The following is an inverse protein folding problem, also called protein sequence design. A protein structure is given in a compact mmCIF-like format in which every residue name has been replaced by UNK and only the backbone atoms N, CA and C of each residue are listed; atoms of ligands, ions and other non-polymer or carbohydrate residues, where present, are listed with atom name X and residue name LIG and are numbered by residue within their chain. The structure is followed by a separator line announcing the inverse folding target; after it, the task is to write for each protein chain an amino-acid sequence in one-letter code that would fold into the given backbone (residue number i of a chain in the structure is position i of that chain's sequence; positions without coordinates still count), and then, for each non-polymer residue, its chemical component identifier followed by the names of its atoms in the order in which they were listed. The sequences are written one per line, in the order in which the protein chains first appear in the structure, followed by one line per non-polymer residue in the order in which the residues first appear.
data_IF_193561344508
#
_entry.id   IF_193561344508
#
_cell.length_a   1.000
_cell.length_b   1.000
_cell.length_c   1.000
_cell.angle_alpha   90.00
_cell.angle_beta   90.00
_cell.angle_gamma   90.00
#
_symmetry.space_group_name_H-M   'P 1'
#
loop_
_entity.id
_entity.type
_entity.pdbx_description
1 polymer ?
#
# COMPACT_ATOMS: atom_id res chain seq x y z
N UNK A 1 14.42 -26.45 21.18
CA UNK A 1 14.89 -25.97 20.63
C UNK A 1 14.67 -25.04 19.13
N UNK A 2 14.07 -23.85 18.83
CA UNK A 2 14.02 -24.05 17.63
C UNK A 2 15.58 -23.60 17.00
N UNK A 3 15.35 -24.48 15.51
CA UNK A 3 16.97 -24.29 15.11
C UNK A 3 16.94 -22.76 14.42
N UNK A 4 17.65 -21.80 14.65
CA UNK A 4 18.12 -20.70 13.97
C UNK A 4 18.05 -20.85 12.55
N UNK A 5 17.18 -20.09 11.77
CA UNK A 5 16.63 -19.80 10.34
C UNK A 5 17.61 -19.42 9.92
N UNK A 6 18.05 -19.73 8.63
CA UNK A 6 18.96 -19.17 7.75
C UNK A 6 18.91 -17.98 7.44
N UNK A 7 19.82 -16.96 7.17
CA UNK A 7 19.81 -15.55 6.98
C UNK A 7 19.42 -15.66 5.73
N UNK A 8 17.88 -14.89 5.76
CA UNK A 8 17.34 -14.42 4.19
C UNK A 8 17.94 -13.48 3.26
N UNK A 9 18.02 -13.57 2.16
CA UNK A 9 18.80 -12.50 1.16
C UNK A 9 17.86 -11.03 1.36
N UNK A 10 16.71 -11.28 1.12
CA UNK A 10 15.72 -10.26 1.20
C UNK A 10 15.87 -9.90 2.74
N UNK A 11 15.98 -8.12 3.14
CA UNK A 11 15.60 -7.95 4.15
C UNK A 11 13.68 -8.20 4.63
N UNK A 12 13.64 -8.28 5.68
CA UNK A 12 12.02 -8.31 5.93
C UNK A 12 11.52 -7.57 7.57
N UNK A 13 10.76 -6.89 7.46
CA UNK A 13 10.43 -6.40 8.64
C UNK A 13 9.33 -7.09 8.96
N UNK A 14 8.90 -7.34 10.49
CA UNK A 14 7.81 -7.92 10.81
C UNK A 14 6.44 -6.72 11.73
N UNK A 15 5.77 -6.52 11.31
CA UNK A 15 5.05 -5.28 11.89
C UNK A 15 4.32 -5.80 13.29
N UNK A 16 3.39 -5.27 14.25
CA UNK A 16 2.94 -5.82 15.53
C UNK A 16 1.39 -5.31 15.34
N UNK A 17 1.52 -5.92 13.81
CA UNK A 17 -0.60 -6.34 13.81
C UNK A 17 -0.52 -7.37 13.19
N UNK A 18 -1.57 -8.04 13.36
CA UNK A 18 -1.72 -9.07 12.81
C UNK A 18 -2.18 -8.76 11.36
N UNK A 19 -3.13 -8.58 11.14
CA UNK A 19 -3.35 -7.64 9.77
C UNK A 19 -2.53 -6.55 9.32
N UNK A 20 -2.12 -6.63 7.78
CA UNK A 20 -1.94 -5.28 6.84
C UNK A 20 -2.95 -4.51 6.43
N UNK A 21 -3.37 -3.07 6.62
CA UNK A 21 -4.57 -2.54 6.29
C UNK A 21 -3.71 -2.00 5.33
N UNK A 22 -5.63 -1.76 4.17
CA UNK A 22 -4.65 -1.54 2.90
C UNK A 22 -4.12 0.16 2.86
N UNK A 23 -4.65 1.23 3.91
CA UNK A 23 -3.91 2.32 4.47
C UNK A 23 -2.37 2.26 4.78
N UNK A 24 -2.13 1.30 5.60
CA UNK A 24 -0.92 1.04 6.01
C UNK A 24 -0.12 0.21 4.94
N UNK A 25 -0.19 -0.98 4.28
CA UNK A 25 0.10 -0.95 2.79
C UNK A 25 0.46 0.24 1.86
N UNK A 26 -0.37 0.82 1.45
CA UNK A 26 -0.02 2.09 0.80
C UNK A 26 1.31 3.14 1.35
N UNK A 27 1.09 3.24 2.49
CA UNK A 27 1.77 4.10 3.25
C UNK A 27 3.13 3.73 3.25
N UNK A 28 3.22 2.08 3.88
CA UNK A 28 4.83 1.49 3.17
C UNK A 28 5.12 1.42 1.94
N UNK A 29 4.05 1.26 1.17
CA UNK A 29 4.93 1.12 -0.41
C UNK A 29 5.29 2.46 -0.94
N UNK A 30 4.46 3.61 -0.48
CA UNK A 30 5.29 4.92 -1.00
C UNK A 30 6.41 5.19 -0.68
N UNK A 31 6.35 4.99 0.79
CA UNK A 31 7.69 4.93 1.73
C UNK A 31 9.27 4.52 0.69
N UNK A 32 8.80 2.97 0.53
CA UNK A 32 9.77 2.48 -0.10
C UNK A 32 10.37 3.10 -1.29
N UNK A 33 9.44 3.42 -2.40
CA UNK A 33 9.31 4.34 -3.62
C UNK A 33 10.37 5.35 -3.03
N UNK A 34 9.93 6.20 -1.88
CA UNK A 34 10.82 7.57 -1.73
C UNK A 34 12.14 7.21 -1.30
N UNK A 35 12.55 6.14 -0.80
CA UNK A 35 13.45 5.29 -0.41
C UNK A 35 14.48 5.14 -1.33
N UNK A 36 14.18 4.05 -2.17
CA UNK A 36 14.55 3.58 -3.91
C UNK A 36 15.08 4.14 -4.85
N UNK A 37 14.43 6.19 -5.19
CA UNK A 37 14.63 6.87 -5.29
C UNK A 37 15.72 7.31 -4.76
N UNK A 38 16.08 7.79 -3.68
CA UNK A 38 16.98 8.14 -2.68
C UNK A 38 18.41 7.37 -2.73
N UNK A 39 18.14 5.69 -2.55
CA UNK A 39 19.44 4.91 -2.60
C UNK A 39 19.85 4.40 -3.63
N UNK A 40 18.93 4.84 -5.19
CA UNK A 40 19.46 4.62 -6.30
C UNK A 40 19.80 5.86 -6.85
N UNK A 41 20.00 7.12 -6.24
CA UNK A 41 20.72 8.39 -6.83
C UNK A 41 19.29 8.62 -7.95
N UNK A 42 18.87 8.37 -7.67
CA UNK A 42 17.59 8.80 -8.22
C UNK A 42 16.82 10.49 -8.45
N UNK A 43 16.88 10.86 -7.25
CA UNK A 43 17.16 12.39 -6.25
C UNK A 43 18.23 12.57 -5.37
N UNK A 44 18.26 13.60 -5.19
CA UNK A 44 19.81 14.12 -4.27
C UNK A 44 19.73 13.79 -2.98
N UNK A 45 17.90 14.00 -2.76
CA UNK A 45 17.68 13.97 -0.93
C UNK A 45 16.85 13.13 -0.81
N UNK A 46 16.12 13.00 -0.22
CA UNK A 46 15.08 12.30 0.72
C UNK A 46 13.90 13.08 -0.04
N UNK A 47 12.49 12.00 -0.12
CA UNK A 47 11.52 13.19 -0.91
C UNK A 47 10.73 14.11 0.06
N UNK A 48 10.97 13.65 1.49
CA UNK A 48 10.09 13.85 2.64
C UNK A 48 11.44 15.23 3.32
N UNK A 49 12.01 15.01 3.35
CA UNK A 49 13.18 16.49 3.00
C UNK A 49 13.51 17.29 1.87
N UNK A 50 13.01 17.00 0.37
CA UNK A 50 12.94 17.39 -0.41
C UNK A 50 11.58 18.67 -0.37
N UNK A 51 10.34 17.92 0.20
CA UNK A 51 8.81 18.59 0.59
C UNK A 51 9.10 19.87 1.38
N UNK A 52 10.35 19.81 1.91
CA UNK A 52 10.54 20.54 3.13
C UNK A 52 11.75 21.98 2.83
N UNK A 53 12.51 21.25 2.02
CA UNK A 53 13.10 22.43 1.91
C UNK A 53 12.91 23.95 1.19
N UNK A 54 13.80 24.91 1.31
CA UNK A 54 12.82 26.10 0.66
C UNK A 54 12.72 26.13 -0.42
N UNK A 55 11.83 26.96 -1.52
CA UNK A 55 12.42 26.96 -2.78
C UNK A 55 12.98 28.45 -2.89
N UNK A 56 14.55 27.83 -3.31
CA UNK A 56 14.86 28.82 -3.66
C UNK A 56 14.88 29.29 -5.21
N UNK A 57 15.08 30.19 -6.24
CA UNK A 57 14.53 30.85 -7.63
C UNK A 57 13.90 30.10 -8.11
N UNK A 58 12.50 29.79 -7.82
CA UNK A 58 11.41 28.96 -8.66
C UNK A 58 11.39 29.01 -10.09
N UNK A 59 12.06 29.64 -10.79
CA UNK A 59 12.77 30.06 -12.24
C UNK A 59 13.52 28.89 -12.54
N UNK A 60 14.66 28.72 -11.71
CA UNK A 60 15.67 27.41 -11.57
C UNK A 60 14.89 26.03 -12.61
N UNK A 61 15.97 25.27 -13.25
CA UNK A 61 15.14 24.12 -13.89
C UNK A 61 14.98 23.16 -12.62
N UNK A 62 15.97 23.18 -11.71
CA UNK A 62 15.62 22.09 -10.42
C UNK A 62 14.87 22.10 -9.84
N UNK A 63 14.31 23.42 -9.60
CA UNK A 63 12.74 24.07 -9.22
C UNK A 63 11.84 22.97 -9.25
N UNK A 64 12.18 23.66 -11.19
CA UNK A 64 10.76 23.08 -11.88
C UNK A 64 11.01 21.14 -11.72
N UNK A 65 12.43 20.50 -12.02
CA UNK A 65 12.18 19.23 -11.46
C UNK A 65 11.61 18.60 -10.24
N UNK A 66 11.92 19.34 -9.31
CA UNK A 66 11.50 18.86 -7.88
C UNK A 66 10.32 19.17 -7.77
N UNK A 67 9.33 20.33 -8.20
CA UNK A 67 7.65 20.47 -8.44
C UNK A 67 7.62 19.22 -9.43
N UNK A 68 7.76 18.74 -10.15
CA UNK A 68 7.29 17.80 -11.17
C UNK A 68 7.20 16.57 -10.32
N UNK A 69 8.51 15.89 -9.54
CA UNK A 69 8.93 15.40 -9.17
C UNK A 69 7.70 14.39 -7.74
N UNK A 70 7.30 16.31 -7.44
CA UNK A 70 7.01 15.97 -6.21
C UNK A 70 5.33 15.90 -6.18
N UNK A 71 4.52 16.38 -7.02
CA UNK A 71 3.35 16.40 -7.95
C UNK A 71 3.40 15.01 -8.51
N UNK A 72 3.90 14.44 -8.99
CA UNK A 72 3.69 12.81 -9.22
C UNK A 72 3.76 12.23 -8.03
N UNK A 73 4.54 12.49 -7.35
CA UNK A 73 5.11 11.34 -6.02
C UNK A 73 4.14 11.30 -5.14
N UNK A 74 3.03 12.78 -4.80
CA UNK A 74 1.90 13.15 -4.37
C UNK A 74 0.37 12.11 -5.04
N UNK A 75 0.90 12.78 -6.46
CA UNK A 75 -0.57 11.74 -7.28
C UNK A 75 -0.49 10.19 -7.08
N UNK A 76 1.14 9.49 -7.23
CA UNK A 76 1.01 8.32 -7.00
C UNK A 76 0.64 7.89 -5.35
N UNK A 77 0.75 8.83 -4.53
CA UNK A 77 0.72 8.51 -3.06
C UNK A 77 -0.47 7.94 -2.99
N UNK A 78 -1.52 9.17 -3.58
CA UNK A 78 -2.95 8.75 -3.35
C UNK A 78 -3.41 8.17 -3.88
N UNK A 79 -3.08 7.53 -5.54
CA UNK A 79 -3.47 6.43 -6.29
C UNK A 79 -3.38 5.13 -5.35
N UNK A 80 -1.76 5.49 -4.39
CA UNK A 80 -1.73 4.24 -3.77
C UNK A 80 -2.74 3.74 -2.50
N UNK A 81 -3.53 4.56 -2.45
CA UNK A 81 -4.23 4.23 -0.96
C UNK A 81 -5.34 3.82 -1.59
N UNK A 82 -6.40 4.40 -2.68
CA UNK A 82 -7.59 3.80 -3.54
C UNK A 82 -7.34 2.47 -4.10
N UNK A 83 -5.63 1.99 -4.31
CA UNK A 83 -5.38 1.64 -4.93
C UNK A 83 -5.40 -0.54 -3.92
N UNK A 84 -4.60 -0.06 -3.25
CA UNK A 84 -4.94 -0.90 -1.67
C UNK A 84 -6.15 -1.11 -1.48
N UNK A 85 -6.99 -0.03 -1.10
CA UNK A 85 -8.78 -0.46 -1.10
C UNK A 85 -9.44 -1.58 -2.41
N UNK A 86 -9.21 -1.09 -3.31
CA UNK A 86 -9.62 -1.71 -4.31
C UNK A 86 -8.88 -3.39 -4.49
N UNK A 87 -7.69 -3.45 -4.21
CA UNK A 87 -7.07 -5.00 -4.16
C UNK A 87 -7.76 -5.67 -2.91
N UNK A 88 -7.91 -5.30 -1.84
CA UNK A 88 -8.30 -5.98 -0.63
C UNK A 88 -9.70 -6.09 -0.80
N UNK A 89 -10.71 -5.18 -1.80
CA UNK A 89 -11.75 -5.75 -2.42
C UNK A 89 -11.55 -6.56 -3.03
N UNK A 90 -10.76 -7.11 -4.31
CA UNK A 90 -10.78 -7.78 -5.31
C UNK A 90 -10.05 -9.29 -5.03
N UNK A 91 -9.52 -9.51 -3.54
CA UNK A 91 -8.71 -9.80 -2.82
C UNK A 91 -10.36 -10.96 -2.12
N UNK A 92 -10.83 -10.17 -1.33
CA UNK A 92 -12.27 -10.80 -0.64
C UNK A 92 -13.17 -11.24 -1.82
N UNK A 93 -13.38 -10.87 -2.84
CA UNK A 93 -13.98 -11.83 -3.34
C UNK A 93 -13.42 -12.94 -4.43
N UNK A 94 -12.09 -12.71 -4.14
CA UNK A 94 -11.39 -14.21 -4.50
C UNK A 94 -11.70 -15.14 -3.69
N UNK A 95 -11.31 -14.74 -2.46
CA UNK A 95 -11.60 -15.80 -1.23
C UNK A 95 -12.48 -16.73 -1.28
N UNK A 96 -13.70 -16.30 -2.00
CA UNK A 96 -14.76 -17.54 -1.68
C UNK A 96 -15.57 -18.25 -0.68
N UNK A 97 -14.57 -18.26 0.59
CA UNK A 97 -14.58 -18.68 1.58
C UNK A 97 -15.38 -17.15 2.83
N UNK A 98 -16.41 -17.55 3.39
CA UNK A 98 -16.54 -17.19 4.43
C UNK A 98 -15.99 -16.51 5.50
N UNK A 99 -14.61 -16.66 5.80
CA UNK A 99 -14.16 -16.56 6.58
C UNK A 99 -13.36 -15.08 6.59
N UNK A 100 -14.29 -14.47 8.10
CA UNK A 100 -13.93 -12.86 8.57
C UNK A 100 -12.34 -12.48 8.63
N UNK A 101 -11.26 -13.73 8.56
CA UNK A 101 -9.90 -13.38 8.38
C UNK A 101 -9.58 -13.25 7.24
N UNK A 102 -9.91 -13.87 5.66
CA UNK A 102 -9.61 -13.37 4.49
C UNK A 102 -8.08 -12.56 4.51
N UNK A 103 -7.01 -12.70 3.93
CA UNK A 103 -6.31 -12.21 3.89
C UNK A 103 -5.38 -12.30 2.74
N UNK A 104 -5.17 -11.48 1.82
CA UNK A 104 -3.82 -11.77 0.67
C UNK A 104 -2.46 -11.89 0.85
N UNK A 105 -1.61 -11.78 -0.16
CA UNK A 105 -0.13 -11.35 -0.76
C UNK A 105 -0.21 -10.35 -1.58
N UNK A 106 0.14 -9.07 -1.43
CA UNK A 106 0.46 -8.29 -2.73
C UNK A 106 1.66 -8.22 -2.88
N UNK A 107 2.08 -7.61 -3.96
CA UNK A 107 3.22 -7.92 -4.36
C UNK A 107 3.41 -5.96 -5.51
N UNK A 108 4.31 -5.79 -5.29
CA UNK A 108 4.80 -4.29 -5.97
C UNK A 108 5.74 -4.39 -6.32
N UNK A 109 6.19 -3.94 -7.81
CA UNK A 109 7.60 -3.82 -8.06
C UNK A 109 8.18 -2.22 -8.67
N UNK A 110 9.49 -1.66 -8.30
CA UNK A 110 9.65 -0.67 -8.62
C UNK A 110 10.97 -0.66 -9.18
N UNK A 111 10.86 -0.12 -10.81
CA UNK A 111 11.81 -0.48 -11.82
C UNK A 111 12.11 0.69 -12.60
N UNK A 112 13.17 0.52 -11.98
CA UNK A 112 14.28 1.75 -12.90
C UNK A 112 15.21 1.78 -14.10
N UNK A 113 14.45 2.69 -15.25
CA UNK A 113 15.28 2.46 -16.56
C UNK A 113 14.15 3.18 -17.73
N UNK A 114 14.88 2.56 -18.40
CA UNK A 114 14.13 3.62 -20.26
C UNK A 114 12.32 2.82 -20.17
N UNK A 115 12.52 1.75 -19.87
CA UNK A 115 11.17 0.73 -19.80
C UNK A 115 11.51 0.00 -18.79
N UNK A 116 10.33 -1.14 -18.46
CA UNK A 116 9.96 -1.81 -17.63
C UNK A 116 10.68 -3.10 -18.31
N UNK A 117 10.77 -3.77 -19.61
CA UNK A 117 11.62 -4.71 -19.96
C UNK A 117 12.86 -4.46 -20.38
N UNK A 118 13.49 -3.46 -20.47
CA UNK A 118 15.18 -2.93 -20.45
C UNK A 118 15.38 -2.27 -19.08
N UNK A 119 14.71 -2.30 -17.83
CA UNK A 119 15.24 -1.39 -16.84
C UNK A 119 16.29 -2.31 -15.99
N UNK A 120 17.52 -1.04 -15.41
CA UNK A 120 18.72 -1.88 -14.71
C UNK A 120 18.47 -1.98 -13.30
N UNK A 121 17.81 -1.01 -12.73
CA UNK A 121 17.03 -2.24 -11.40
C UNK A 121 15.78 -2.49 -11.22
N UNK A 122 15.46 -3.50 -10.12
CA UNK A 122 14.56 -4.01 -9.66
C UNK A 122 14.55 -4.71 -8.26
N UNK A 123 13.33 -3.33 -8.01
CA UNK A 123 13.37 -4.00 -6.28
C UNK A 123 11.86 -3.81 -6.09
N UNK A 124 11.46 -5.05 -5.64
CA UNK A 124 10.59 -5.75 -5.27
C UNK A 124 10.02 -6.08 -3.84
N UNK A 125 8.66 -5.48 -3.64
CA UNK A 125 8.24 -5.27 -2.11
C UNK A 125 6.93 -6.33 -2.20
N UNK A 126 6.89 -7.29 -0.85
CA UNK A 126 6.07 -8.00 -0.96
C UNK A 126 5.19 -8.00 0.68
N UNK A 127 3.78 -7.63 0.42
CA UNK A 127 3.02 -7.31 2.18
C UNK A 127 2.31 -8.88 2.31
N UNK A 128 2.53 -9.07 3.18
CA UNK A 128 1.76 -9.99 3.65
C UNK A 128 0.63 -10.13 4.50
N UNK A 129 -0.38 -10.46 4.55
CA UNK A 129 -1.25 -10.22 5.19
C UNK A 129 -2.30 -9.31 4.98
N UNK A 130 -2.54 -8.50 3.75
CA UNK A 130 -2.84 -7.60 3.60
C UNK A 130 -4.78 -7.80 3.48
N UNK A 131 -5.62 -7.13 4.46
CA UNK A 131 -6.33 -7.21 4.98
C UNK A 131 -7.41 -7.20 3.57
N UNK A 132 -8.27 -8.45 3.26
CA UNK A 132 -9.53 -8.51 2.19
C UNK A 132 -10.97 -8.12 2.86
N UNK A 133 -11.34 -7.01 2.42
CA UNK A 133 -12.13 -6.27 3.17
C UNK A 133 -13.36 -5.93 1.77
N UNK A 134 -14.59 -6.13 1.24
CA UNK A 134 -15.35 -5.59 0.44
C UNK A 134 -15.89 -4.03 0.82
N UNK A 135 -15.26 -3.36 0.33
CA UNK A 135 -15.42 -1.94 0.23
C UNK A 135 -17.06 -1.25 0.91
N UNK A 136 -17.48 -0.91 1.52
CA UNK A 136 -19.13 -0.38 1.72
C UNK A 136 -19.91 -1.57 2.45
N UNK A 137 -19.48 -3.00 2.67
CA UNK A 137 -20.11 -3.75 3.61
C UNK A 137 -19.60 -3.33 4.74
N UNK A 138 -20.82 -2.94 5.79
CA UNK A 138 -20.72 -2.74 7.18
C UNK A 138 -20.13 -3.54 8.23
N UNK A 139 -19.36 -3.58 8.65
CA UNK A 139 -18.92 -4.81 9.71
C UNK A 139 -20.36 -4.80 10.81
N UNK A 140 -21.61 -4.85 10.32
CA UNK A 140 -22.88 -5.36 10.99
C UNK A 140 -23.12 -6.58 11.95
N UNK A 141 -21.54 -7.62 11.78
CA UNK A 141 -21.79 -8.65 12.24
C UNK A 141 -20.58 -8.71 13.65
N UNK A 142 -21.13 -7.46 14.41
CA UNK A 142 -20.76 -7.56 15.90
C UNK A 142 -21.51 -8.66 16.30
N UNK A 143 -20.31 -9.56 17.01
CA UNK A 143 -20.98 -11.57 17.24
C UNK A 143 -21.98 -11.00 18.31
N UNK A 144 -23.30 -10.92 18.05
CA UNK A 144 -24.11 -11.82 18.87
C UNK A 144 -23.79 -12.74 18.81
N UNK A 145 -23.09 -13.29 20.13
CA UNK A 145 -23.36 -14.18 20.57
C UNK A 145 -24.55 -15.35 20.34
N UNK A 146 -24.33 -16.38 19.81
CA UNK A 146 -24.86 -17.41 19.30
C UNK A 146 -25.22 -18.56 20.41
N UNK A 147 -25.94 -17.27 20.93
CA UNK A 147 -26.80 -18.03 22.51
C UNK A 147 -27.86 -18.76 22.20
N UNK A 148 -27.84 -20.03 22.23
CA UNK A 148 -28.95 -21.23 22.61
C UNK A 148 -30.15 -21.10 20.98
N UNK A 149 -29.79 -22.86 20.11
CA UNK A 149 -30.83 -23.63 20.21
C UNK A 149 -31.38 -23.17 20.50
N UNK A 150 -32.52 -23.40 19.15
CA UNK A 150 -34.50 -23.61 19.21
C UNK A 150 -34.81 -24.34 18.36
N UNK A 151 -34.87 -25.76 17.95
CA UNK A 151 -35.37 -26.45 17.52
C UNK A 151 -36.46 -26.36 15.95
N UNK A 152 -36.19 -26.52 15.24
CA UNK A 152 -36.84 -27.25 14.21
C UNK A 152 -38.23 -26.11 13.92
N UNK A 153 -38.44 -25.44 12.68
CA UNK A 153 -39.78 -25.47 11.42
C UNK A 153 -39.09 -25.96 9.85
N UNK A 154 -39.35 -27.10 9.91
CA UNK A 154 -39.42 -27.01 8.51
C UNK A 154 -41.18 -26.77 8.23
N UNK A 155 -41.34 -26.41 6.67
CA UNK A 155 -42.19 -25.84 5.77
C UNK A 155 -41.42 -24.48 4.81
N UNK A 156 -42.08 -24.27 3.40
CA UNK A 156 -42.67 -25.58 2.49
C UNK A 156 -42.33 -24.76 1.17
N UNK A 157 -42.55 -25.43 0.23
CA UNK A 157 -42.40 -25.08 -1.10
C UNK A 157 -42.51 -23.36 -1.88
N UNK A 158 -42.06 -22.45 -2.40
CA UNK A 158 -42.38 -22.35 -3.95
C UNK A 158 -41.77 -21.60 -4.98
N UNK A 159 -41.57 -22.21 -5.53
CA UNK A 159 -40.87 -22.02 -7.10
C UNK A 159 -41.40 -20.82 -7.57
N UNK A 160 -40.60 -19.65 -7.69
CA UNK A 160 -41.36 -18.87 -9.12
C UNK A 160 -40.52 -18.39 -10.12
N UNK A 161 -40.71 -18.99 -11.34
CA UNK A 161 -39.95 -18.35 -12.30
C UNK A 161 -40.36 -17.02 -12.98
N UNK A 162 -39.44 -16.53 -13.22
CA UNK A 162 -39.95 -15.03 -14.19
C UNK A 162 -38.90 -14.86 -14.77
N UNK A 163 -38.74 -15.01 -15.96
CA UNK A 163 -37.80 -15.04 -17.15
C UNK A 163 -38.32 -13.33 -17.19
N UNK A 164 -37.73 -12.51 -17.26
CA UNK A 164 -38.18 -10.95 -18.07
C UNK A 164 -36.57 -10.44 -18.78
N UNK A 165 -37.06 -10.92 -20.36
CA UNK A 165 -35.76 -9.80 -21.01
C UNK A 165 -36.20 -8.34 -21.48
N UNK A 166 -35.30 -7.14 -21.13
CA UNK A 166 -35.42 -6.16 -21.57
C UNK A 166 -34.41 -5.64 -22.52
N UNK A 167 -34.31 -6.31 -23.74
CA UNK A 167 -33.43 -5.54 -24.69
C UNK A 167 -33.88 -3.86 -24.69
N UNK A 168 -32.74 -3.14 -24.11
CA UNK A 168 -32.73 -1.37 -24.67
C UNK A 168 -31.18 -1.27 -25.42
N UNK A 169 -31.31 -1.17 -26.54
CA UNK A 169 -30.76 -0.61 -27.44
C UNK A 169 -31.08 0.94 -27.66
N UNK A 170 -29.77 1.68 -27.21
CA UNK A 170 -29.74 3.54 -26.99
C UNK A 170 -28.71 4.03 -27.56
N UNK A 171 -28.77 4.05 -29.23
CA UNK A 171 -27.98 4.61 -30.07
C UNK A 171 -27.81 6.15 -29.29
N UNK A 172 -26.69 6.48 -29.15
CA UNK A 172 -26.94 8.28 -29.07
C UNK A 172 -25.39 8.16 -29.84
N UNK A 173 -25.27 8.57 -31.28
CA UNK A 173 -24.78 9.96 -32.01
C UNK A 173 -24.62 11.13 -31.27
N UNK A 174 -23.46 11.53 -30.69
CA UNK A 174 -23.43 13.09 -30.64
C UNK A 174 -22.05 13.57 -30.88
N UNK A 175 -21.80 13.76 -32.09
CA UNK A 175 -21.31 14.68 -32.90
C UNK A 175 -21.09 15.82 -31.91
N UNK A 176 -19.85 16.35 -31.54
CA UNK A 176 -19.54 17.95 -31.63
C UNK A 176 -18.55 18.45 -31.63
N UNK A 177 -18.43 18.71 -32.78
CA UNK A 177 -17.37 19.68 -33.66
C UNK A 177 -17.18 21.59 -32.37
N UNK A 178 -15.65 21.86 -32.54
CA UNK A 178 -15.58 22.92 -32.71
C UNK A 178 -15.81 24.07 -31.21
N UNK A 179 -14.57 24.33 -30.39
CA UNK A 179 -14.56 25.61 -30.75
C UNK A 179 -13.30 25.79 -29.86
N UNK A 180 -12.10 26.17 -30.73
CA UNK A 180 -11.06 26.61 -29.69
C UNK A 180 -11.17 28.57 -29.69
N UNK A 181 -10.90 28.72 -28.03
CA UNK A 181 -10.46 29.97 -27.34
C UNK A 181 -9.92 29.39 -26.36
N UNK A 182 -9.40 30.51 -25.98
CA UNK A 182 -8.45 32.04 -26.17
C UNK A 182 -7.85 31.83 -24.96
N UNK A 183 -6.57 32.72 -25.75
CA UNK A 183 -5.47 33.44 -24.64
C UNK A 183 -5.94 34.14 -23.70
N UNK A 184 -5.26 34.30 -22.35
CA UNK A 184 -5.86 34.94 -21.05
C UNK A 184 -4.40 34.82 -20.13
N UNK A 185 -3.32 36.06 -20.90
CA UNK A 185 -2.72 36.39 -20.34
C UNK A 185 -3.40 37.44 -18.55
N UNK A 186 -2.39 37.47 -18.03
CA UNK A 186 -2.28 38.79 -16.85
C UNK A 186 -3.24 38.24 -15.79
N UNK A 187 -2.13 38.34 -14.27
CA UNK A 187 -2.10 39.57 -13.58
C UNK A 187 -1.25 39.03 -11.84
N UNK A 188 0.30 39.65 -12.21
CA UNK A 188 0.67 39.48 -11.19
C UNK A 188 -0.26 39.93 -10.01
N UNK A 189 0.09 39.65 -8.42
CA UNK A 189 -0.86 39.70 -7.21
C UNK A 189 0.57 39.45 -6.48
N UNK A 190 1.52 40.43 -6.44
CA UNK A 190 2.27 40.59 -5.30
C UNK A 190 1.11 41.93 -3.69
N UNK A 191 1.18 40.30 -2.65
CA UNK A 191 0.47 41.41 -1.77
C UNK A 191 1.90 41.16 -0.51
N UNK A 192 2.34 42.19 -0.39
CA UNK A 192 3.23 42.93 0.77
C UNK A 192 2.73 42.74 1.69
N UNK A 193 2.47 41.85 2.93
CA UNK A 193 1.93 42.68 4.24
C UNK A 193 3.30 41.96 5.52
N UNK A 194 3.75 42.79 5.76
CA UNK A 194 4.48 43.25 7.01
C UNK A 194 3.47 43.45 8.20
N UNK A 195 2.89 42.50 9.09
CA UNK A 195 2.47 42.67 10.66
C UNK A 195 3.78 42.75 11.42
N UNK A 196 4.10 43.33 11.86
CA UNK A 196 4.35 43.23 13.71
C UNK A 196 3.64 42.65 14.75
N UNK A 197 3.50 41.94 15.19
CA UNK A 197 2.46 42.41 16.83
C UNK A 197 2.98 41.17 17.80
N UNK A 198 4.15 41.60 18.78
CA UNK A 198 4.11 41.03 19.96
C UNK A 198 3.13 41.54 20.87
N UNK A 199 2.76 40.50 21.65
CA UNK A 199 1.59 40.62 22.60
C UNK A 199 1.92 39.37 23.59
N UNK A 200 2.43 39.97 24.81
CA UNK A 200 2.98 39.62 25.55
C UNK A 200 1.49 39.53 27.02
N UNK A 201 1.38 38.83 27.12
CA UNK A 201 0.11 38.68 28.38
C UNK A 201 0.85 37.68 29.39
N UNK A 202 1.24 38.56 30.59
CA UNK A 202 1.35 38.01 31.98
C UNK A 202 0.12 37.90 32.55
N UNK A 203 -0.19 37.10 33.55
CA UNK A 203 -1.13 37.35 34.84
C UNK A 203 -2.14 36.78 35.08
N UNK A 204 -1.99 35.75 35.72
CA UNK A 204 -2.80 35.34 37.01
C UNK A 204 -4.49 35.92 37.72
N UNK A 205 -5.07 34.39 37.52
CA UNK A 205 -6.00 34.40 38.42
C UNK A 205 -6.41 32.99 39.19
N UNK A 206 -5.70 32.86 40.47
CA UNK A 206 -6.32 32.07 41.44
C UNK A 206 -7.59 31.92 41.78
N UNK A 207 -8.49 31.16 41.73
CA UNK A 207 -9.69 30.83 42.27
C UNK A 207 -9.76 29.22 43.08
N UNK A 208 -10.99 29.32 43.81
CA UNK A 208 -10.59 28.88 45.00
C UNK A 208 -11.33 27.38 44.88
N UNK A 209 -10.91 26.54 45.49
CA UNK A 209 -11.37 24.67 45.44
C UNK A 209 -12.85 24.70 46.22
N UNK A 210 -13.50 23.92 45.78
CA UNK A 210 -14.76 23.72 45.99
C UNK A 210 -15.10 22.87 46.94
N UNK A 211 -16.06 22.32 48.21
CA UNK A 211 -16.13 21.75 49.56
C UNK A 211 -16.19 19.76 49.19
N UNK A 212 -15.55 19.27 50.19
CA UNK A 212 -15.67 17.94 50.05
C UNK A 212 -17.76 17.45 50.38
N UNK A 213 -18.23 16.99 49.37
CA UNK A 213 -19.47 16.54 49.32
C UNK A 213 -19.47 14.74 48.83
N UNK A 214 -19.49 14.39 50.06
CA UNK A 214 -20.05 12.82 50.02
C UNK A 214 -20.51 11.72 49.01
N UNK A 215 -19.51 10.88 49.51
CA UNK A 215 -19.68 9.72 48.44
C UNK A 215 -21.21 8.58 48.75
N UNK A 216 -21.11 8.55 47.44
CA UNK A 216 -22.73 7.36 46.96
C UNK A 216 -22.00 6.08 47.10
N UNK A 217 -22.55 5.27 47.34
CA UNK A 217 -22.41 3.86 47.46
C UNK A 217 -21.50 3.02 46.62
N UNK A 218 -21.22 1.96 47.03
CA UNK A 218 -20.54 1.34 45.59
C UNK A 218 -21.91 0.38 45.19
N UNK A 219 -22.04 0.72 43.98
CA UNK A 219 -22.73 0.25 42.91
C UNK A 219 -21.58 -0.25 41.91
N UNK A 220 -22.15 -1.47 42.14
CA UNK A 220 -21.07 -2.89 41.54
C UNK A 220 -21.56 -2.26 39.78
N UNK A 221 -20.36 -2.00 39.47
CA UNK A 221 -19.94 -1.49 37.91
C UNK A 221 -19.70 -2.51 37.29
N UNK A 222 -20.47 -3.20 36.12
CA UNK A 222 -20.02 -3.85 35.42
C UNK A 222 -18.57 -3.77 35.23
N UNK A 223 -18.19 -5.33 34.82
CA UNK A 223 -16.40 -5.29 34.99
C UNK A 223 -16.33 -4.69 33.64
N UNK A 224 -14.99 -3.86 33.72
CA UNK A 224 -15.31 -3.31 32.39
C UNK A 224 -14.49 -3.94 31.21
N UNK A 225 -15.29 -4.18 29.91
CA UNK A 225 -14.79 -4.87 29.08
C UNK A 225 -13.67 -5.43 28.68
N UNK A 226 -13.18 -6.59 28.24
CA UNK A 226 -11.83 -6.94 28.11
C UNK A 226 -11.29 -5.72 26.94
N UNK A 227 -10.10 -5.64 27.38
CA UNK A 227 -9.72 -4.47 26.39
C UNK A 227 -9.04 -4.93 25.06
N UNK A 228 -9.00 -6.24 24.92
CA UNK A 228 -8.88 -6.55 23.55
C UNK A 228 -9.92 -6.29 21.84
N UNK A 229 -11.07 -6.23 22.15
CA UNK A 229 -12.35 -5.99 21.49
C UNK A 229 -12.99 -4.64 21.50
N UNK A 230 -11.65 -4.03 21.69
CA UNK A 230 -12.41 -2.40 20.80
C UNK A 230 -11.65 -1.99 20.07
N UNK A 231 -12.12 -1.36 18.50
CA UNK A 231 -10.93 -1.32 17.48
C UNK A 231 -9.78 -0.63 17.95
N UNK A 232 -8.95 -0.57 17.42
CA UNK A 232 -7.97 0.35 17.61
C UNK A 232 -8.09 1.91 16.91
N UNK A 233 -7.93 2.77 18.38
CA UNK A 233 -8.18 4.06 18.12
C UNK A 233 -7.67 4.93 16.78
N UNK A 234 -7.83 6.31 16.14
CA UNK A 234 -7.33 6.54 15.38
C UNK A 234 -5.56 6.89 15.71
N UNK A 235 -5.34 7.57 16.98
CA UNK A 235 -4.29 7.99 17.47
C UNK A 235 -2.97 7.04 17.06
N UNK A 236 -3.68 5.49 17.96
CA UNK A 236 -2.86 4.41 17.75
C UNK A 236 -2.66 3.68 16.52
N UNK A 237 -3.40 3.51 15.36
CA UNK A 237 -2.98 3.44 14.16
C UNK A 237 -2.19 4.33 13.26
N UNK A 238 -2.18 5.70 13.88
CA UNK A 238 -1.21 6.63 13.00
C UNK A 238 0.28 6.00 14.09
N UNK A 239 -0.06 6.19 15.35
CA UNK A 239 1.65 5.51 15.85
C UNK A 239 2.00 4.20 15.19
N UNK A 240 1.11 3.54 14.91
CA UNK A 240 1.86 1.98 14.41
C UNK A 240 2.09 2.29 12.72
N UNK A 241 1.44 2.98 11.82
CA UNK A 241 1.86 3.57 10.98
C UNK A 241 3.46 3.99 11.04
N UNK A 242 3.41 4.94 11.93
CA UNK A 242 5.02 5.83 12.31
C UNK A 242 6.45 4.83 12.67
N UNK A 243 5.81 3.76 13.45
CA UNK A 243 6.42 2.65 13.74
C UNK A 243 6.81 1.66 12.77
N UNK A 244 5.95 1.65 11.70
CA UNK A 244 6.28 0.65 10.48
C UNK A 244 7.58 1.28 9.73
N UNK A 245 7.00 2.89 9.59
CA UNK A 245 7.76 3.40 8.63
C UNK A 245 9.04 3.39 9.00
N UNK A 246 9.22 3.67 10.41
CA UNK A 246 10.75 4.43 11.11
C UNK A 246 11.55 2.19 11.08
N UNK A 247 10.62 1.50 11.16
CA UNK A 247 11.49 -0.12 10.86
C UNK A 247 11.44 -0.58 9.15
N UNK A 248 10.83 0.02 8.67
CA UNK A 248 11.23 -0.19 6.93
C UNK A 248 12.44 0.51 7.12
N UNK A 249 12.75 2.45 7.24
CA UNK A 249 13.60 2.95 6.74
C UNK A 249 15.15 2.20 7.70
N UNK A 250 14.80 2.05 8.67
CA UNK A 250 16.19 1.28 9.62
C UNK A 250 16.67 -0.10 8.77
N UNK A 251 15.67 -0.67 8.53
CA UNK A 251 15.94 -2.11 7.91
C UNK A 251 16.41 -1.86 6.34
N UNK A 252 15.85 -0.93 5.90
CA UNK A 252 16.58 -0.85 4.28
C UNK A 252 17.84 0.12 4.37
N UNK A 253 18.00 1.19 5.64
CA UNK A 253 19.61 1.24 5.86
C UNK A 253 20.55 0.38 6.35
N UNK A 254 20.03 -0.33 7.25
CA UNK A 254 20.89 -1.79 7.60
C UNK A 254 21.42 -2.62 6.21
N UNK A 255 20.61 -2.93 5.37
CA UNK A 255 20.77 -3.82 3.93
C UNK A 255 21.99 -2.91 3.14
N UNK A 256 21.86 -1.69 3.24
CA UNK A 256 23.10 -1.45 2.77
C UNK A 256 24.41 -1.19 3.13
N UNK A 257 24.43 -1.50 4.30
CA UNK A 257 26.00 -1.58 4.91
C UNK A 257 26.35 -3.40 4.61
N UNK A 258 25.67 -4.12 4.77
CA UNK A 258 26.36 -5.49 5.73
C UNK A 258 26.64 -6.06 3.92
N UNK A 259 26.19 -6.11 2.59
CA UNK A 259 26.47 -6.95 1.68
C UNK A 259 27.66 -6.34 0.52
N UNK A 260 28.91 -6.94 0.67
CA UNK A 260 30.19 -6.63 -0.36
C UNK A 260 29.97 -6.61 -1.76
N UNK A 261 29.21 -5.05 -1.44
CA UNK A 261 28.89 -4.47 -3.34
C UNK A 261 27.64 -4.91 -3.48
N UNK A 262 26.71 -5.82 -2.89
CA UNK A 262 25.73 -5.92 -3.37
C UNK A 262 24.13 -5.62 -2.80
N UNK A 263 24.62 -4.86 -2.10
CA UNK A 263 23.53 -4.10 -1.19
C UNK A 263 22.46 -2.87 -2.16
N UNK A 264 21.29 -2.78 -1.65
CA UNK A 264 20.44 -1.84 -2.41
C UNK A 264 20.91 -0.10 -2.81
N UNK A 265 22.08 0.26 -1.98
CA UNK A 265 22.34 1.36 -2.72
C UNK A 265 23.20 0.97 -3.75
N UNK A 266 22.95 1.85 -4.68
CA UNK A 266 23.97 1.88 -6.19
C UNK A 266 23.66 3.13 -6.40
N UNK A 267 24.87 3.90 -6.91
CA UNK A 267 24.95 4.89 -7.71
C UNK A 267 24.29 4.59 -9.52
N UNK A 268 22.97 5.49 -9.75
CA UNK A 268 22.76 5.15 -10.90
C UNK A 268 22.29 6.50 -11.85
N UNK A 269 22.39 7.03 -12.94
CA UNK A 269 22.15 7.95 -13.42
C UNK A 269 20.72 8.35 -12.91
N UNK A 270 20.10 9.45 -13.17
CA UNK A 270 18.52 9.42 -13.25
C UNK A 270 17.93 9.00 -14.15
N UNK A 271 16.64 8.40 -14.30
CA UNK A 271 16.31 7.50 -15.18
C UNK A 271 14.91 7.76 -15.18
N UNK A 272 14.05 6.93 -15.97
CA UNK A 272 12.56 6.67 -15.40
C UNK A 272 12.37 5.83 -14.24
N UNK A 273 11.27 5.82 -13.76
CA UNK A 273 11.00 4.76 -12.70
C UNK A 273 8.92 4.63 -13.02
N UNK A 274 9.31 3.34 -13.31
CA UNK A 274 7.65 2.70 -13.44
C UNK A 274 7.49 1.90 -12.18
N UNK A 275 5.97 2.02 -11.88
CA UNK A 275 5.71 1.53 -10.67
C UNK A 275 4.60 0.23 -11.43
N UNK A 276 5.18 -1.12 -10.94
CA UNK A 276 4.37 -2.60 -11.20
C UNK A 276 3.46 -3.09 -10.00
N UNK A 277 2.26 -3.50 -10.19
CA UNK A 277 0.93 -3.90 -9.32
C UNK A 277 1.23 -5.42 -10.02
N UNK A 278 1.17 -6.31 -9.08
CA UNK A 278 0.51 -7.84 -9.13
C UNK A 278 -1.02 -7.45 -8.36
N UNK A 279 -1.99 -8.25 -9.55
CA UNK A 279 -3.47 -7.68 -8.99
C UNK A 279 -3.93 -9.26 -9.99
N UNK A 280 -5.28 -9.19 -9.49
CA UNK A 280 -6.35 -9.96 -10.10
C UNK A 280 -6.72 -9.29 -11.53
N UNK A 281 -7.37 -10.45 -12.54
CA UNK A 281 -7.82 -9.34 -13.51
C UNK A 281 -8.88 -8.96 -13.31
N UNK A 282 -9.49 -9.00 -12.15
CA UNK A 282 -10.91 -8.11 -12.14
C UNK A 282 -10.42 -7.06 -11.58
N UNK A 283 -9.16 -6.59 -11.18
CA UNK A 283 -8.57 -5.40 -10.11
C UNK A 283 -9.25 -4.12 -11.27
N UNK A 284 -10.01 -3.64 -10.92
CA UNK A 284 -10.25 -2.54 -11.72
C UNK A 284 -9.74 -0.83 -11.02
N UNK A 285 -9.11 -0.06 -11.35
CA UNK A 285 -8.40 1.14 -11.16
C UNK A 285 -7.98 2.33 -12.32
N UNK A 286 -8.71 3.36 -12.20
CA UNK A 286 -8.52 4.19 -13.84
C UNK A 286 -7.01 4.60 -13.76
N UNK A 287 -6.04 5.19 -12.75
CA UNK A 287 -4.37 4.72 -13.18
C UNK A 287 -3.77 3.66 -13.08
N UNK A 288 -4.28 2.58 -13.11
CA UNK A 288 -3.35 1.22 -13.74
C UNK A 288 -3.49 0.62 -15.18
N UNK A 289 -2.91 0.21 -15.92
CA UNK A 289 -2.72 -0.21 -17.06
C UNK A 289 -1.85 -1.78 -16.71
N UNK A 290 -3.41 -3.17 -17.47
CA UNK A 290 -2.95 -4.27 -17.48
C UNK A 290 -1.65 -4.30 -18.39
N UNK A 291 -0.80 -4.92 -18.21
CA UNK A 291 0.47 -4.71 -19.06
C UNK A 291 1.13 -6.76 -18.86
N UNK A 292 0.04 -7.24 -19.81
CA UNK A 292 0.38 -8.72 -20.02
C UNK A 292 1.34 -9.07 -20.68
N UNK A 293 2.22 -8.53 -21.50
CA UNK A 293 3.13 -8.54 -22.37
C UNK A 293 4.56 -8.39 -21.38
N UNK A 294 4.06 -8.24 -19.71
CA UNK A 294 5.34 -8.53 -19.04
C UNK A 294 5.09 -9.35 -18.22
N UNK A 295 4.16 -10.39 -18.30
CA UNK A 295 3.79 -10.84 -17.14
C UNK A 295 5.00 -11.95 -16.65
N UNK A 296 5.41 -12.75 -18.36
CA UNK A 296 6.62 -13.71 -17.72
C UNK A 296 8.07 -13.18 -16.99
N UNK A 297 8.27 -11.82 -17.64
CA UNK A 297 9.31 -11.39 -17.27
C UNK A 297 9.34 -11.53 -15.21
N UNK A 298 8.50 -10.66 -15.24
CA UNK A 298 7.79 -10.14 -13.74
C UNK A 298 7.66 -11.31 -12.72
N UNK A 299 7.02 -12.23 -13.56
CA UNK A 299 6.32 -13.60 -12.55
C UNK A 299 7.86 -14.79 -12.68
N UNK A 300 8.98 -14.37 -13.25
CA UNK A 300 10.43 -14.51 -12.92
C UNK A 300 11.07 -14.04 -11.75
N UNK A 301 10.98 -12.38 -12.14
CA UNK A 301 11.17 -11.75 -11.09
C UNK A 301 11.00 -12.35 -9.74
N UNK A 302 9.36 -12.18 -9.61
CA UNK A 302 8.66 -12.85 -8.01
C UNK A 302 9.30 -14.03 -7.80
N UNK A 303 8.90 -15.24 -9.06
CA UNK A 303 9.44 -16.96 -8.78
C UNK A 303 10.95 -16.07 -7.70
N UNK A 304 12.16 -15.72 -8.35
CA UNK A 304 13.06 -15.44 -7.74
C UNK A 304 13.04 -14.54 -5.90
N UNK A 305 12.72 -13.67 -6.04
CA UNK A 305 12.11 -12.47 -5.05
C UNK A 305 11.72 -13.64 -3.61
N UNK A 306 10.83 -14.59 -4.63
CA UNK A 306 10.30 -15.31 -3.14
C UNK A 306 11.20 -16.68 -2.68
N UNK A 307 12.04 -16.84 -3.82
CA UNK A 307 12.97 -17.85 -3.35
C UNK A 307 14.32 -17.33 -2.42
N UNK A 308 14.26 -16.60 -2.63
CA UNK A 308 15.35 -15.47 -1.77
C UNK A 308 15.32 -14.72 -0.74
N UNK A 309 13.44 -14.66 -0.53
CA UNK A 309 13.51 -14.16 1.00
C UNK A 309 12.65 -15.49 1.44
N UNK A 310 13.38 -16.48 1.11
CA UNK A 310 12.64 -18.21 1.91
C UNK A 310 11.23 -18.19 2.25
N UNK A 311 10.59 -17.72 1.42
CA UNK A 311 8.92 -17.94 1.08
C UNK A 311 8.60 -18.89 -0.03
N UNK A 312 9.37 -19.28 -0.49
CA UNK A 312 9.59 -21.13 -1.36
C UNK A 312 10.34 -21.92 -1.17
N UNK A 313 9.93 -23.10 -0.73
CA UNK A 313 11.04 -24.13 -0.64
C UNK A 313 12.18 -24.07 -2.04
N UNK A 314 13.45 -23.85 -1.65
CA UNK A 314 14.35 -24.51 -2.40
C UNK A 314 14.46 -25.65 -3.28
N UNK A 315 13.67 -25.46 -4.44
CA UNK A 315 13.57 -26.56 -5.71
C UNK A 315 14.98 -26.98 -5.75
N UNK A 316 15.50 -28.67 -5.35
CA UNK A 316 16.51 -28.87 -5.25
C UNK A 316 17.02 -29.55 -6.95
N UNK A 317 15.71 -29.50 -7.83
CA UNK A 317 15.77 -30.48 -8.91
C UNK A 317 16.06 -29.47 -9.98
N UNK A 318 16.29 -28.47 -9.67
CA UNK A 318 16.25 -27.49 -11.03
C UNK A 318 18.23 -27.19 -11.69
N UNK A 319 18.54 -27.60 -12.43
CA UNK A 319 19.48 -27.43 -13.21
C UNK A 319 19.67 -26.15 -13.43
N UNK A 320 20.70 -25.64 -13.01
CA UNK A 320 21.54 -24.37 -13.00
C UNK A 320 20.84 -23.75 -14.19
N UNK A 321 19.45 -22.70 -13.39
CA UNK A 321 18.53 -22.05 -14.06
C UNK A 321 19.91 -21.05 -14.67
N UNK A 322 19.78 -20.13 -15.82
CA UNK A 322 20.43 -18.98 -16.07
C UNK A 322 20.79 -17.65 -15.10
N UNK A 323 21.53 -17.42 -14.35
CA UNK A 323 21.63 -16.46 -13.18
C UNK A 323 20.80 -15.22 -13.84
N UNK A 324 19.57 -15.26 -13.72
CA UNK A 324 18.80 -13.60 -13.76
C UNK A 324 19.20 -13.00 -13.23
N UNK A 325 19.31 -11.33 -13.16
CA UNK A 325 19.51 -10.19 -12.46
C UNK A 325 19.58 -10.61 -11.21
N UNK A 326 19.95 -9.97 -10.57
CA UNK A 326 20.14 -9.90 -8.71
C UNK A 326 18.61 -9.09 -8.62
N UNK A 327 18.14 -9.75 -8.10
CA UNK A 327 16.66 -9.04 -7.09
C UNK A 327 17.08 -8.73 -6.00
N UNK A 328 16.99 -7.25 -5.95
CA UNK A 328 16.43 -6.28 -4.74
C UNK A 328 15.39 -6.42 -4.26
N UNK A 329 14.77 -6.21 -2.96
CA UNK A 329 13.64 -5.94 -2.20
C UNK A 329 13.38 -6.43 -0.93
N UNK A 330 11.90 -5.73 -0.12
CA UNK A 330 11.88 -6.02 0.82
C UNK A 330 10.56 -6.63 1.24
N UNK A 331 10.57 -7.46 2.41
CA UNK A 331 9.54 -8.61 2.53
C UNK A 331 8.67 -7.50 3.96
N UNK A 332 7.33 -7.40 3.92
CA UNK A 332 6.43 -6.76 4.79
C UNK A 332 5.45 -8.05 5.39
N UNK A 333 6.17 -8.36 6.61
CA UNK A 333 5.27 -9.34 7.61
C UNK A 333 4.35 -8.85 8.92
N UNK A 334 3.34 -9.12 8.53
CA UNK A 334 2.24 -8.88 9.45
C UNK A 334 3.05 -9.89 10.56
N UNK A 335 2.32 -9.68 12.31
CA UNK A 335 2.98 -10.52 13.37
C UNK A 335 2.16 -11.99 13.29
N UNK A 336 1.27 -12.41 12.82
CA UNK A 336 1.04 -13.37 12.36
C UNK A 336 1.16 -14.08 10.67
N UNK A 337 2.16 -15.07 10.81
CA UNK A 337 2.51 -15.33 9.95
C UNK A 337 1.22 -16.42 9.24
N UNK A 338 1.44 -16.12 7.77
CA UNK A 338 0.11 -16.70 7.36
C UNK A 338 0.90 -18.15 7.13
N UNK A 339 0.20 -18.80 7.71
CA UNK A 339 0.55 -20.80 7.44
C UNK A 339 0.69 -21.44 6.14
N UNK A 340 1.36 -22.12 5.49
CA UNK A 340 1.75 -21.63 3.87
C UNK A 340 0.39 -23.02 3.41
N UNK A 341 -0.20 -23.62 4.89
CA UNK A 341 -1.14 -24.14 4.48
C UNK A 341 -2.45 -23.37 3.64
N UNK A 342 -2.67 -22.68 3.66
CA UNK A 342 -3.96 -21.65 3.11
C UNK A 342 -3.19 -21.06 1.93
N UNK A 343 -1.95 -21.47 1.76
CA UNK A 343 -2.08 -21.47 0.07
C UNK A 343 -1.54 -22.50 -1.00
N UNK A 344 -2.36 -23.56 -0.41
CA UNK A 344 -2.67 -25.15 -0.92
C UNK A 344 -4.23 -25.19 -1.28
N UNK A 345 -4.22 -23.84 -1.88
CA UNK A 345 -5.52 -24.31 -2.66
C UNK A 345 -5.11 -25.06 -4.01
N UNK A 346 -6.25 -25.94 -3.78
CA UNK A 346 -5.76 -27.29 -4.61
C UNK A 346 -6.39 -26.55 -6.05
N UNK A 347 -5.24 -27.74 -6.82
CA UNK A 347 -5.42 -27.46 -8.13
C UNK A 347 -6.50 -27.21 -8.75
N UNK A 348 -8.02 -26.84 -8.66
CA UNK A 348 -9.30 -26.60 -9.20
C UNK A 348 -8.95 -25.42 -9.49
N UNK A 349 -9.04 -25.57 -11.05
CA UNK A 349 -9.18 -24.04 -12.12
C UNK A 349 -9.76 -22.92 -11.78
N UNK A 350 -8.64 -22.30 -11.17
CA UNK A 350 -9.08 -20.84 -10.65
C UNK A 350 -9.67 -19.70 -12.28
N UNK A 351 -10.88 -19.04 -11.71
CA UNK A 351 -10.76 -18.92 -12.79
C UNK A 351 -10.62 -17.92 -13.29
N UNK A 352 -10.70 -17.33 -14.40
CA UNK A 352 -9.78 -16.59 -15.51
C UNK A 352 -9.94 -15.26 -14.96
N UNK A 353 -11.04 -14.58 -14.63
CA UNK A 353 -10.83 -13.30 -13.43
C UNK A 353 -10.18 -13.00 -12.26
N UNK A 354 -9.52 -14.36 -11.95
CA UNK A 354 -8.67 -14.29 -10.92
C UNK A 354 -7.34 -14.62 -11.24
N UNK A 355 -6.97 -14.91 -12.39
CA UNK A 355 -5.59 -14.93 -12.53
C UNK A 355 -5.38 -13.63 -12.39
N UNK A 356 -3.59 -13.90 -11.50
CA UNK A 356 -3.18 -12.78 -11.04
C UNK A 356 -1.86 -12.34 -12.70
N UNK A 357 -2.07 -11.03 -12.80
CA UNK A 357 -1.58 -10.48 -14.42
C UNK A 357 -0.98 -9.41 -13.39
N UNK A 358 -0.02 -8.59 -14.24
CA UNK A 358 0.73 -7.29 -14.16
C UNK A 358 -0.29 -5.85 -14.40
N UNK A 359 -0.02 -5.05 -13.59
CA UNK A 359 -0.74 -3.69 -13.72
C UNK A 359 0.97 -2.78 -13.78
N UNK A 360 0.62 -1.83 -14.66
CA UNK A 360 1.40 -0.80 -14.52
C UNK A 360 0.86 0.67 -14.55
N UNK A 361 1.46 1.57 -13.42
CA UNK A 361 0.95 2.68 -12.77
C UNK A 361 1.02 3.37 -14.08
N UNK A 362 -0.29 4.45 -14.75
CA UNK A 362 -0.17 5.40 -16.21
C UNK A 362 0.79 6.48 -15.69
N UNK A 363 1.16 7.09 -14.95
CA UNK A 363 1.85 8.06 -14.34
C UNK A 363 3.39 7.92 -14.42
N UNK A 364 3.92 9.40 -14.49
CA UNK A 364 5.27 9.08 -14.71
C UNK A 364 6.39 9.47 -13.25
N UNK A 365 7.36 8.93 -13.31
CA UNK A 365 8.29 9.60 -11.86
C UNK A 365 9.99 9.57 -12.78
N UNK A 366 10.11 10.92 -12.90
CA UNK A 366 11.74 11.07 -13.74
C UNK A 366 12.76 11.27 -12.43
N UNK A 367 13.72 10.80 -12.06
CA UNK A 367 14.56 11.14 -11.06
C UNK A 367 15.31 12.15 -11.95
N UNK A 368 16.32 13.04 -11.11
CA UNK A 368 17.08 14.27 -11.55
C UNK A 368 18.36 14.10 -10.84
N UNK A 369 19.41 14.73 -10.92
CA UNK A 369 20.64 15.18 -10.59
C UNK A 369 21.16 15.99 -10.04
N UNK A 370 20.49 17.57 -10.49
CA UNK A 370 20.78 18.43 -10.85
C UNK A 370 20.20 19.41 -9.57
N UNK A 371 20.77 19.80 -8.54
CA UNK A 371 20.21 20.75 -7.78
C UNK A 371 20.80 22.42 -7.31
#
# INVERSE_FOLDING_TARGET
MPTPTPPTKIPSITLDADLVTDSMAARLCISLVGHVLFLKSQVPFPVVQMARMPGGDTTSRAAKKRQELLNSFDTLASHLNTTFTALSTAFAYHSGTKDPRSSGRAYLAVVLGPTPGSAKCRVMVGVDALEAKVWGERDDRLDVPSGREGEEAEDDDEKSHSEDESDSESDCDGDTDSSECGDSDSSDSLCDEEVASETEFEESSQAPSPPPSRTPSPSSSPPPPPPHLLPPTYAQELEALRTAERLLSRTLASACGENDGQGMASEMAPTQTHIVLRAPRKFMHPAWVPKQTLSGAFDALLDQFLEESGERPKRDDVKKRKKGGNVEGVWIRSRQRLTEDSEIISSEEIPEEDEMIWWTWDGRLVGFADW
#
